data_IF_306689478889
#
_entry.id   IF_306689478889
#
_cell.length_a   1.000
_cell.length_b   1.000
_cell.length_c   1.000
_cell.angle_alpha   90.00
_cell.angle_beta   90.00
_cell.angle_gamma   90.00
#
_symmetry.space_group_name_H-M   'P 1'
#
loop_
_entity.id
_entity.type
_entity.pdbx_description
1 polymer ?
#
# COMPACT_ATOMS: atom_id res chain seq x y z
N UNK A 1 8.95 -10.27 -0.46
CA UNK A 1 8.33 -11.45 -1.58
C UNK A 1 7.05 -11.45 -1.83
N UNK A 2 6.64 -11.28 -3.06
CA UNK A 2 5.25 -11.03 -3.42
C UNK A 2 4.75 -12.14 -2.50
N UNK A 3 3.11 -11.93 -2.34
CA UNK A 3 2.65 -12.99 -1.09
C UNK A 3 1.76 -14.06 -2.59
N UNK A 4 1.25 -15.29 -1.73
CA UNK A 4 0.48 -16.35 -2.45
C UNK A 4 -1.04 -15.87 -3.27
N UNK A 5 -1.51 -15.00 -2.29
CA UNK A 5 -2.24 -13.85 -2.80
C UNK A 5 -2.16 -12.92 -3.90
N UNK A 6 -0.90 -12.39 -3.60
CA UNK A 6 -0.79 -11.56 -4.67
C UNK A 6 -0.41 -11.93 -5.94
N UNK A 7 0.22 -12.75 -6.12
CA UNK A 7 0.17 -13.73 -7.23
C UNK A 7 -1.19 -14.30 -8.00
N UNK A 8 -2.22 -14.61 -7.34
CA UNK A 8 -3.24 -14.46 -8.06
C UNK A 8 -4.06 -13.51 -8.50
N UNK A 9 -3.89 -12.27 -7.96
CA UNK A 9 -4.79 -11.56 -8.13
C UNK A 9 -4.16 -10.56 -9.08
N UNK A 10 -2.73 -10.43 -9.41
CA UNK A 10 -2.64 -9.15 -10.11
C UNK A 10 -2.62 -9.02 -11.54
N UNK A 11 -3.40 -7.80 -11.90
CA UNK A 11 -3.63 -8.29 -13.76
C UNK A 11 -5.00 -8.46 -13.24
N UNK A 12 -5.76 -9.04 -12.68
CA UNK A 12 -7.16 -9.96 -12.82
C UNK A 12 -8.33 -9.01 -12.38
N UNK A 13 -9.71 -9.31 -12.79
CA UNK A 13 -10.75 -9.07 -12.16
C UNK A 13 -11.14 -10.20 -11.02
N UNK A 14 -11.52 -9.45 -9.93
CA UNK A 14 -11.88 -10.24 -8.61
C UNK A 14 -13.70 -9.90 -8.51
N UNK A 15 -14.63 -11.20 -8.60
CA UNK A 15 -16.09 -11.27 -8.84
C UNK A 15 -16.12 -11.35 -7.48
N UNK A 16 -17.40 -10.69 -6.73
CA UNK A 16 -18.03 -10.64 -5.06
C UNK A 16 -18.47 -12.25 -5.17
N UNK A 17 -18.37 -13.26 -5.88
CA UNK A 17 -18.78 -14.92 -6.51
C UNK A 17 -16.98 -15.43 -6.14
N UNK A 18 -16.17 -14.81 -6.27
CA UNK A 18 -14.84 -15.34 -6.39
C UNK A 18 -14.76 -15.65 -4.83
N UNK A 19 -13.94 -17.19 -4.47
CA UNK A 19 -13.73 -17.78 -3.27
C UNK A 19 -12.12 -16.29 -2.35
N UNK A 20 -11.63 -16.02 -3.28
CA UNK A 20 -10.51 -14.67 -3.10
C UNK A 20 -11.27 -13.74 -2.40
N UNK A 21 -12.09 -13.18 -2.68
CA UNK A 21 -12.96 -11.99 -2.29
C UNK A 21 -13.26 -12.06 -0.99
N UNK A 22 -14.16 -12.64 -0.02
CA UNK A 22 -14.24 -13.23 1.42
C UNK A 22 -12.73 -12.95 2.18
N UNK A 23 -11.48 -13.94 1.28
CA UNK A 23 -10.16 -14.08 1.81
C UNK A 23 -9.61 -12.50 2.07
N UNK A 24 -9.64 -11.51 1.05
CA UNK A 24 -9.42 -10.14 1.03
C UNK A 24 -10.05 -9.72 2.22
N UNK A 25 -11.41 -9.61 2.45
CA UNK A 25 -11.80 -8.86 4.02
C UNK A 25 -11.44 -9.20 4.26
N UNK A 26 -11.05 -10.46 4.61
CA UNK A 26 -11.06 -11.04 6.77
C UNK A 26 -9.21 -10.10 6.44
N UNK A 27 -8.64 -10.18 5.61
CA UNK A 27 -6.73 -10.22 5.44
C UNK A 27 -7.25 -8.18 6.25
N UNK A 28 -8.36 -7.29 5.06
CA UNK A 28 -8.27 -5.90 5.67
C UNK A 28 -8.97 -5.85 7.25
N UNK A 29 -9.97 -6.73 8.04
CA UNK A 29 -10.51 -6.37 8.92
C UNK A 29 -9.25 -6.83 9.48
N UNK A 30 -8.76 -8.08 9.28
CA UNK A 30 -7.71 -8.36 10.51
C UNK A 30 -6.03 -7.32 10.52
N UNK A 31 -6.00 -6.11 9.25
CA UNK A 31 -5.21 -5.22 9.43
C UNK A 31 -5.82 -3.72 10.16
N UNK A 32 -7.69 -3.54 10.89
CA UNK A 32 -7.65 -2.88 11.01
C UNK A 32 -6.95 -2.02 13.00
N UNK A 33 -6.66 -3.50 13.93
CA UNK A 33 -6.39 -3.33 14.78
C UNK A 33 -4.90 -2.96 15.22
N UNK A 34 -3.93 -3.49 13.95
CA UNK A 34 -2.34 -3.05 13.84
C UNK A 34 -2.35 -1.71 13.36
N UNK A 35 -3.01 -1.26 12.41
CA UNK A 35 -3.66 0.17 11.85
C UNK A 35 -4.12 1.04 13.30
N UNK A 36 -5.10 1.24 13.55
CA UNK A 36 -5.36 1.98 14.61
C UNK A 36 -4.06 1.88 15.86
N UNK A 37 -3.45 0.99 15.88
CA UNK A 37 -2.53 0.54 17.64
C UNK A 37 -1.15 1.56 16.81
N UNK A 38 -0.92 1.35 15.28
CA UNK A 38 0.09 2.45 14.97
C UNK A 38 -0.29 3.82 14.80
N UNK A 39 -1.35 4.69 14.64
CA UNK A 39 -1.85 5.81 14.29
C UNK A 39 -2.81 6.61 15.97
N UNK A 40 -2.30 5.82 16.95
CA UNK A 40 -3.03 6.25 18.39
C UNK A 40 -1.68 6.45 18.97
N UNK A 41 -1.22 7.88 19.47
CA UNK A 41 -0.47 8.24 20.51
C UNK A 41 1.02 8.67 19.68
N UNK A 42 1.87 8.90 20.42
CA UNK A 42 3.32 8.98 20.35
C UNK A 42 3.99 8.00 20.47
N UNK A 43 4.68 7.60 18.60
CA UNK A 43 6.09 6.08 19.01
C UNK A 43 7.28 6.92 18.51
N UNK A 44 7.84 6.48 19.05
CA UNK A 44 9.47 6.20 18.63
C UNK A 44 9.95 6.54 17.04
N UNK A 45 10.65 7.27 16.20
CA UNK A 45 10.75 6.24 14.85
C UNK A 45 11.26 4.96 14.98
N UNK A 46 11.49 3.95 15.91
CA UNK A 46 11.95 2.89 15.26
C UNK A 46 10.84 2.16 15.55
N UNK A 47 10.10 2.49 16.80
CA UNK A 47 8.74 1.59 16.51
C UNK A 47 7.70 1.88 15.97
N UNK A 48 7.55 3.07 15.25
CA UNK A 48 6.69 3.16 14.01
C UNK A 48 7.38 1.86 13.07
N UNK A 49 8.93 1.68 12.70
CA UNK A 49 9.14 0.88 11.88
C UNK A 49 9.13 -0.68 12.26
N UNK A 50 8.76 -0.31 13.59
CA UNK A 50 8.34 -2.00 14.11
C UNK A 50 7.22 -2.79 13.79
N UNK A 51 5.97 -1.45 13.96
CA UNK A 51 4.76 -1.44 13.94
C UNK A 51 4.25 -1.89 12.25
N UNK A 52 5.10 -0.81 11.29
CA UNK A 52 5.16 -1.23 10.07
C UNK A 52 5.46 -2.75 9.69
N UNK A 53 6.62 -3.43 9.77
CA UNK A 53 6.70 -4.01 9.40
C UNK A 53 5.60 -5.21 10.05
N UNK A 54 5.26 -5.47 11.29
CA UNK A 54 3.88 -6.32 11.18
C UNK A 54 2.98 -6.14 10.17
N UNK A 55 2.35 -5.02 10.18
CA UNK A 55 1.08 -4.39 8.97
C UNK A 55 1.34 -5.17 7.51
N UNK A 56 3.17 -4.80 7.32
CA UNK A 56 3.53 -4.98 5.78
C UNK A 56 3.64 -6.59 5.62
N UNK A 57 4.15 -7.14 7.08
CA UNK A 57 4.64 -8.57 6.74
C UNK A 57 5.58 -8.94 6.50
N UNK A 58 6.86 -7.50 6.08
CA UNK A 58 8.23 -7.31 5.64
C UNK A 58 8.61 -6.83 6.50
N UNK A 59 10.24 -7.19 6.02
CA UNK A 59 11.26 -5.63 6.75
C UNK A 59 11.23 -4.59 6.20
N UNK A 60 11.37 -3.18 7.05
CA UNK A 60 11.57 -2.07 6.91
C UNK A 60 13.06 -1.65 7.57
N UNK A 61 13.68 -1.02 6.03
CA UNK A 61 15.11 -0.65 6.66
C UNK A 61 15.33 0.65 7.52
N UNK A 62 16.18 0.71 8.30
CA UNK A 62 16.62 1.68 9.04
C UNK A 62 16.59 3.12 9.14
N UNK A 63 16.61 2.92 7.76
CA UNK A 63 16.90 4.18 7.38
C UNK A 63 15.32 4.74 6.62
N UNK A 64 14.19 4.27 6.97
CA UNK A 64 13.18 4.65 6.53
C UNK A 64 12.69 5.56 7.62
N UNK A 65 12.04 6.89 6.89
CA UNK A 65 11.09 7.68 7.97
C UNK A 65 9.87 7.67 7.36
N UNK A 66 8.53 6.78 8.27
CA UNK A 66 7.60 7.66 8.36
C UNK A 66 6.59 8.13 9.07
N UNK A 67 5.74 9.12 8.77
CA UNK A 67 5.42 10.22 9.25
C UNK A 67 3.83 9.55 9.41
N UNK A 68 3.24 9.59 11.22
CA UNK A 68 2.15 9.28 11.33
C UNK A 68 1.31 10.36 11.00
N UNK A 69 0.16 10.59 10.54
CA UNK A 69 -1.03 9.20 10.77
C UNK A 69 -0.57 8.47 9.24
N UNK A 70 -0.60 7.39 8.78
CA UNK A 70 -0.71 6.47 7.42
C UNK A 70 -1.44 5.14 7.68
N UNK A 71 -1.92 5.31 6.97
CA UNK A 71 -3.14 4.46 5.88
C UNK A 71 -3.26 3.31 5.05
N UNK A 72 -3.37 2.12 5.58
CA UNK A 72 -3.64 0.93 4.26
C UNK A 72 -4.97 0.41 4.71
N UNK A 73 -5.29 -0.21 3.32
CA UNK A 73 -6.51 -0.86 3.97
C UNK A 73 -5.83 -2.50 4.15
N UNK A 74 -5.13 -3.05 3.26
CA UNK A 74 -5.23 -4.81 3.06
C UNK A 74 -3.09 -4.95 3.46
N UNK A 75 -2.63 -3.70 3.73
CA UNK A 75 -1.15 -3.91 4.44
C UNK A 75 -0.29 -4.74 4.14
N UNK A 76 -0.22 -6.15 3.28
CA UNK A 76 0.26 -7.17 2.94
C UNK A 76 1.03 -6.92 1.17
N UNK A 77 0.71 -6.05 0.64
CA UNK A 77 1.38 -6.14 -0.43
C UNK A 77 1.68 -4.79 -0.99
N UNK A 78 3.28 -4.44 0.46
CA UNK A 78 3.91 -3.08 0.29
C UNK A 78 5.25 -3.50 0.10
N UNK A 79 5.85 -2.97 -0.56
CA UNK A 79 7.26 -3.58 -0.34
C UNK A 79 8.14 -2.20 -0.54
N UNK A 80 8.93 -1.63 0.64
CA UNK A 80 9.54 -0.33 0.67
C UNK A 80 10.94 -0.54 0.85
N UNK A 81 12.08 0.59 -0.09
CA UNK A 81 13.39 0.26 -0.05
C UNK A 81 13.82 0.95 0.78
N UNK A 82 15.42 1.25 0.50
CA UNK A 82 16.38 2.06 1.31
C UNK A 82 15.80 3.14 1.24
N UNK A 83 16.26 4.09 2.36
CA UNK A 83 16.07 5.78 2.25
C UNK A 83 14.83 6.48 1.87
N UNK A 84 14.30 5.43 2.27
CA UNK A 84 12.43 6.14 1.78
C UNK A 84 11.73 7.18 2.73
N UNK A 85 11.31 7.93 2.36
CA UNK A 85 10.78 9.03 3.32
C UNK A 85 8.92 9.15 2.48
N UNK A 86 8.05 8.76 3.99
CA UNK A 86 6.87 8.82 3.40
C UNK A 86 5.71 9.72 4.50
N UNK A 87 5.53 10.93 4.20
CA UNK A 87 4.70 12.19 4.79
C UNK A 87 3.75 11.75 5.19
N UNK A 88 2.83 12.64 6.05
CA UNK A 88 1.60 12.79 6.83
C UNK A 88 0.58 12.13 5.86
N UNK A 89 -0.71 11.55 6.52
CA UNK A 89 -2.11 11.34 5.61
C UNK A 89 -1.71 10.23 4.35
N UNK A 90 -0.55 9.70 4.42
CA UNK A 90 -0.40 9.15 3.13
C UNK A 90 -1.23 7.70 2.91
N UNK A 91 -2.18 7.37 2.04
CA UNK A 91 -2.79 6.01 1.68
C UNK A 91 -2.52 5.51 1.00
N UNK A 92 -2.55 4.07 1.04
CA UNK A 92 -1.71 3.09 -0.03
C UNK A 92 -2.88 2.03 0.15
N UNK A 93 -3.98 2.37 -1.07
CA UNK A 93 -4.70 0.96 -1.13
C UNK A 93 -3.95 -0.02 -2.22
N UNK A 94 -3.26 -1.00 -1.15
CA UNK A 94 -1.96 -1.75 -1.61
C UNK A 94 -2.62 -3.21 -1.97
N UNK A 95 -3.79 -3.70 -2.27
CA UNK A 95 -4.07 -4.99 -2.94
C UNK A 95 -3.78 -5.67 -3.93
N UNK A 96 -3.46 -4.59 -4.47
CA UNK A 96 -2.55 -4.82 -6.18
C UNK A 96 -0.61 -4.96 -6.27
N UNK A 97 -0.57 -4.51 -5.14
CA UNK A 97 1.18 -4.20 -4.99
C UNK A 97 1.82 -3.15 -4.53
N UNK A 98 2.19 -2.67 -4.28
CA UNK A 98 2.80 -1.15 -4.26
C UNK A 98 4.52 -1.72 -3.67
N UNK A 99 5.09 -0.99 -4.54
CA UNK A 99 6.78 -0.78 -4.46
C UNK A 99 7.41 0.08 -4.30
N UNK A 100 8.09 0.74 -3.36
CA UNK A 100 8.95 1.72 -3.35
C UNK A 100 10.32 1.39 -3.59
N UNK A 101 10.88 2.06 -4.07
CA UNK A 101 12.22 1.73 -4.80
C UNK A 101 13.33 2.62 -4.13
N UNK A 102 14.02 2.71 -3.31
CA UNK A 102 15.54 3.43 -2.72
C UNK A 102 15.20 4.67 -2.84
N UNK A 103 15.19 5.60 -1.79
CA UNK A 103 15.33 7.12 -2.16
C UNK A 103 13.96 7.57 -2.45
N UNK A 104 12.69 6.48 -2.17
CA UNK A 104 11.84 7.26 -3.22
C UNK A 104 10.96 8.32 -1.48
N UNK A 105 10.87 9.57 -2.36
CA UNK A 105 9.67 10.77 -1.23
C UNK A 105 8.31 10.80 -1.57
N UNK A 106 7.61 10.24 -0.74
CA UNK A 106 5.87 10.51 -0.53
C UNK A 106 5.65 11.53 -0.11
N UNK A 107 4.66 12.53 -0.42
CA UNK A 107 4.47 13.66 0.09
C UNK A 107 3.43 13.47 0.82
N UNK A 108 3.01 14.66 1.78
CA UNK A 108 1.90 14.59 2.57
C UNK A 108 0.64 14.38 1.63
N UNK A 109 -1.00 13.62 2.21
CA UNK A 109 -1.78 13.36 1.54
C UNK A 109 -2.00 12.93 0.34
N UNK A 110 -0.45 12.28 -0.82
CA UNK A 110 -0.13 11.36 -1.27
C UNK A 110 -1.44 9.90 -1.34
N UNK A 111 -1.92 9.60 -2.71
CA UNK A 111 -2.43 8.39 -2.53
C UNK A 111 -1.95 7.85 -3.85
N UNK A 112 -1.82 5.87 -3.63
CA UNK A 112 -1.28 4.99 -3.92
C UNK A 112 -2.65 4.01 -3.93
N UNK A 113 -2.95 3.97 -5.15
CA UNK A 113 -4.36 3.15 -5.45
C UNK A 113 -4.42 2.17 -6.16
N UNK A 114 -4.44 1.38 -5.92
CA UNK A 114 -3.92 -0.05 -6.89
C UNK A 114 -5.36 -1.07 -7.28
N UNK A 115 -6.41 -0.68 -6.62
CA UNK A 115 -7.88 -1.36 -6.95
C UNK A 115 -8.48 -0.18 -7.48
N UNK A 116 -9.34 -0.61 -8.48
CA UNK A 116 -10.96 -0.67 -9.47
C UNK A 116 -11.74 -1.24 -8.71
N UNK A 117 -12.88 -0.89 -9.12
CA UNK A 117 -13.87 -1.28 -8.90
C UNK A 117 -14.10 -1.66 -10.32
N UNK A 118 -14.94 -2.86 -11.02
CA UNK A 118 -15.34 -3.16 -11.92
C UNK A 118 -16.60 -2.01 -12.71
N UNK A 119 -16.42 -1.74 -14.16
CA UNK A 119 -17.13 -0.92 -14.86
C UNK A 119 -18.91 -1.50 -14.84
N UNK A 120 -19.06 -2.38 -14.41
CA UNK A 120 -20.54 -3.07 -14.92
C UNK A 120 -20.92 -2.50 -13.39
N UNK A 121 -22.35 -1.56 -13.37
CA UNK A 121 -22.89 -1.74 -12.48
C UNK A 121 -23.53 -2.94 -11.80
N UNK A 122 -23.97 -4.03 -12.72
CA UNK A 122 -24.43 -5.13 -11.91
C UNK A 122 -23.04 -5.71 -11.02
N UNK A 123 -21.61 -6.05 -11.57
CA UNK A 123 -20.44 -6.31 -10.93
C UNK A 123 -19.74 -5.34 -9.77
N UNK A 124 -20.51 -4.33 -9.70
CA UNK A 124 -19.72 -2.93 -9.30
C UNK A 124 -18.44 -3.21 -8.24
N UNK A 125 -19.38 -3.91 -7.28
CA UNK A 125 -18.08 -4.60 -6.20
C UNK A 125 -17.18 -5.23 -6.19
N UNK A 126 -17.29 -6.22 -6.96
CA UNK A 126 -15.94 -6.86 -7.69
C UNK A 126 -14.82 -5.73 -8.10
N UNK A 127 -13.67 -6.19 -8.04
CA UNK A 127 -12.49 -5.57 -8.18
C UNK A 127 -11.57 -5.86 -9.74
N UNK A 128 -11.12 -4.76 -10.13
CA UNK A 128 -10.21 -4.67 -10.78
C UNK A 128 -8.54 -4.31 -10.09
N UNK A 129 -7.46 -5.16 -9.87
CA UNK A 129 -6.21 -5.28 -9.42
C UNK A 129 -5.13 -4.68 -9.79
N UNK A 130 -4.17 -3.84 -10.44
CA UNK A 130 -3.11 -3.35 -10.69
C UNK A 130 -1.95 -2.75 -10.20
N UNK A 131 -0.34 -3.20 -9.71
CA UNK A 131 0.42 -3.04 -9.29
C UNK A 131 0.75 -1.19 -9.60
N UNK A 132 1.42 -0.68 -8.37
CA UNK A 132 2.06 0.69 -8.81
C UNK A 132 3.56 0.48 -8.39
N UNK A 133 4.80 1.07 -9.52
CA UNK A 133 5.64 0.83 -8.82
C UNK A 133 6.49 2.34 -8.82
N UNK A 134 7.21 2.96 -8.10
CA UNK A 134 7.68 3.87 -7.79
C UNK A 134 9.19 3.95 -7.94
N UNK A 135 9.49 4.06 -8.67
CA UNK A 135 11.20 3.90 -9.23
C UNK A 135 12.26 5.01 -8.70
N UNK A 136 13.44 4.39 -7.94
CA UNK A 136 14.74 5.01 -7.50
C UNK A 136 14.34 6.71 -7.36
N UNK A 137 14.41 6.88 -6.44
CA UNK A 137 14.90 8.45 -6.15
C UNK A 137 13.75 9.68 -6.89
N UNK A 138 12.42 8.89 -7.12
CA UNK A 138 11.23 9.55 -7.39
C UNK A 138 10.85 10.80 -6.30
N UNK A 139 10.46 11.24 -6.49
CA UNK A 139 9.40 12.38 -5.83
C UNK A 139 7.71 12.60 -6.03
N UNK A 140 6.73 12.13 -4.96
CA UNK A 140 5.45 11.81 -5.73
C UNK A 140 4.78 13.52 -4.88
N UNK A 141 4.58 14.23 -5.58
CA UNK A 141 4.45 15.74 -4.55
C UNK A 141 3.02 15.52 -3.98
N UNK A 142 2.80 16.53 -3.11
CA UNK A 142 1.47 16.69 -2.16
C UNK A 142 -0.28 16.56 -2.65
N UNK A 143 -0.71 15.65 -2.23
CA UNK A 143 -1.69 15.43 -2.37
C UNK A 143 -1.97 14.90 -4.03
N UNK A 144 -1.13 14.59 -4.47
CA UNK A 144 -0.98 13.46 -5.72
C UNK A 144 -1.96 12.02 -5.58
N UNK A 145 -2.96 11.93 -6.45
CA UNK A 145 -2.52 10.11 -6.80
C UNK A 145 -2.72 9.07 -7.82
N UNK A 146 -1.61 8.36 -7.43
CA UNK A 146 -1.13 7.38 -8.41
C UNK A 146 -2.38 6.18 -8.68
N UNK A 147 -2.91 6.02 -9.65
CA UNK A 147 -3.94 5.20 -10.20
C UNK A 147 -3.22 3.49 -10.19
N UNK A 148 -4.52 2.91 -10.15
CA UNK A 148 -3.63 1.54 -10.46
C UNK A 148 -2.72 1.06 -11.72
N UNK A 149 -1.88 0.55 -11.67
CA UNK A 149 -0.91 0.20 -13.18
C UNK A 149 0.38 1.10 -13.79
N UNK A 150 0.23 2.39 -12.67
CA UNK A 150 1.10 3.49 -13.15
C UNK A 150 2.16 3.24 -12.98
N UNK A 151 3.42 3.33 -13.15
CA UNK A 151 5.18 3.33 -12.95
C UNK A 151 5.39 4.18 -13.21
N UNK A 152 5.64 5.05 -11.69
CA UNK A 152 6.64 6.41 -12.05
C UNK A 152 8.23 6.00 -12.51
N UNK A 153 8.81 6.65 -13.23
CA UNK A 153 9.87 6.32 -13.54
C UNK A 153 11.08 6.60 -12.66
N UNK A 154 12.32 6.39 -12.73
CA UNK A 154 13.52 6.83 -12.19
C UNK A 154 13.87 8.50 -12.04
N UNK A 155 14.09 8.98 -10.77
CA UNK A 155 14.21 10.73 -10.65
C UNK A 155 13.27 11.15 -10.98
N UNK A 156 11.83 11.19 -11.16
CA UNK A 156 10.85 11.69 -11.14
C UNK A 156 10.34 12.99 -10.63
#
# INVERSE_FOLDING_TARGET
MTSAIEKQIVNKEIRVTDPLFEVIHQIQAENEEPLAALNTGYHEPADIRKRLEKIISDKVDDTVTVLLPFYTDFGKHISIGKNVFINRQAMFVDLGGICLEDSVLIGPRVNLITVNHLTDPTERRGLSVKPIHIKKNAWIGAGATILPGVTIGENA
#
